data_IF_763974957486
#
_entry.id   IF_763974957486
#
_cell.length_a   1.000
_cell.length_b   1.000
_cell.length_c   1.000
_cell.angle_alpha   90.00
_cell.angle_beta   90.00
_cell.angle_gamma   90.00
#
_symmetry.space_group_name_H-M   'P 1'
#
loop_
_entity.id
_entity.type
_entity.pdbx_description
1 polymer ?
#
# COMPACT_ATOMS: atom_id res chain seq x y z
N UNK A 1 -3.74 -30.90 11.80
CA UNK A 1 -2.96 -29.94 11.85
C UNK A 1 -2.24 -29.89 10.98
N UNK A 2 -1.82 -30.34 9.72
CA UNK A 2 -0.89 -30.05 8.29
C UNK A 2 -1.95 -29.10 7.55
N UNK A 3 -3.21 -29.54 7.59
CA UNK A 3 -4.48 -29.26 6.96
C UNK A 3 -4.71 -27.17 6.99
N UNK A 4 -4.86 -27.07 7.93
CA UNK A 4 -5.09 -25.86 9.06
C UNK A 4 -3.47 -24.84 8.64
N UNK A 5 -2.14 -25.50 9.10
CA UNK A 5 -0.81 -24.90 8.65
C UNK A 5 -0.76 -24.82 6.73
N UNK A 6 -1.07 -25.72 6.02
CA UNK A 6 -1.13 -25.52 4.85
C UNK A 6 -2.13 -24.17 4.25
N UNK A 7 -3.44 -24.11 5.13
CA UNK A 7 -4.22 -23.22 4.31
C UNK A 7 -3.58 -21.67 5.00
N UNK A 8 -3.13 -22.07 6.45
CA UNK A 8 -2.27 -20.35 6.83
C UNK A 8 -1.34 -20.23 5.68
N UNK A 9 -0.26 -21.40 5.20
CA UNK A 9 0.81 -20.50 4.55
C UNK A 9 0.07 -20.43 3.29
N UNK A 10 -0.98 -20.96 2.35
CA UNK A 10 -1.36 -20.43 1.34
C UNK A 10 -2.00 -18.86 1.11
N UNK A 11 -2.90 -18.99 1.78
CA UNK A 11 -3.33 -17.69 2.69
C UNK A 11 -2.42 -16.58 2.79
N UNK A 12 -1.54 -16.61 3.57
CA UNK A 12 -0.22 -15.94 3.79
C UNK A 12 0.57 -16.01 2.36
N UNK A 13 0.59 -16.55 1.23
CA UNK A 13 1.24 -16.34 0.23
C UNK A 13 0.20 -15.32 -1.07
N UNK A 14 -1.01 -15.61 -0.66
CA UNK A 14 -2.14 -15.07 -1.34
C UNK A 14 -2.25 -13.47 -0.98
N UNK A 15 -2.19 -13.24 0.28
CA UNK A 15 -1.91 -12.02 0.88
C UNK A 15 -0.62 -11.18 0.86
N UNK A 16 0.31 -11.86 0.45
CA UNK A 16 1.89 -11.40 0.13
C UNK A 16 1.61 -10.61 -1.30
N UNK A 17 1.03 -11.16 -2.29
CA UNK A 17 0.84 -10.92 -3.74
C UNK A 17 0.08 -9.78 -3.74
N UNK A 18 -0.97 -9.39 -2.64
CA UNK A 18 -2.05 -8.59 -3.41
C UNK A 18 -1.09 -7.23 -1.90
N UNK A 19 -0.45 -7.99 -1.55
CA UNK A 19 -0.09 -6.67 -0.65
C UNK A 19 1.41 -6.04 -1.78
N UNK A 20 2.06 -6.49 -2.21
CA UNK A 20 2.89 -6.42 -3.75
C UNK A 20 2.18 -5.85 -4.34
N UNK A 21 0.50 -6.32 -4.99
CA UNK A 21 0.42 -5.28 -6.04
C UNK A 21 -0.25 -4.10 -5.38
N UNK A 22 -0.78 -3.93 -4.06
CA UNK A 22 -1.32 -2.82 -3.43
C UNK A 22 -0.09 -1.90 -3.47
N UNK A 23 1.45 -2.27 -3.02
CA UNK A 23 2.47 -1.21 -3.63
C UNK A 23 2.88 -1.19 -4.24
N UNK A 24 2.84 -1.71 -5.25
CA UNK A 24 3.30 -1.56 -6.94
C UNK A 24 2.00 -0.20 -6.89
N UNK A 25 0.74 -0.54 -7.22
CA UNK A 25 0.11 0.55 -7.21
C UNK A 25 0.39 1.96 -6.87
N UNK A 26 0.25 2.25 -5.84
CA UNK A 26 0.79 3.43 -5.24
C UNK A 26 1.94 4.20 -5.76
N UNK A 27 3.15 2.97 -5.88
CA UNK A 27 4.86 3.71 -6.23
C UNK A 27 4.31 3.77 -7.65
N UNK A 28 3.69 3.31 -8.78
CA UNK A 28 3.18 4.08 -10.09
C UNK A 28 2.19 5.00 -9.72
N UNK A 29 1.40 5.11 -9.08
CA UNK A 29 0.63 6.80 -8.82
C UNK A 29 1.34 8.24 -8.63
N UNK A 30 2.80 7.46 -7.40
CA UNK A 30 3.41 8.73 -6.70
C UNK A 30 4.47 8.88 -8.08
N UNK A 31 5.02 7.82 -8.39
CA UNK A 31 5.99 8.53 -9.73
C UNK A 31 5.17 8.90 -11.03
N UNK A 32 3.77 8.61 -11.31
CA UNK A 32 3.09 9.17 -12.66
C UNK A 32 3.02 10.82 -12.22
N UNK A 33 2.35 10.99 -10.99
CA UNK A 33 1.94 12.14 -10.41
C UNK A 33 3.51 13.63 -10.64
N UNK A 34 4.38 12.35 -9.80
CA UNK A 34 5.67 13.32 -10.38
C UNK A 34 6.32 13.47 -11.80
N UNK A 35 6.19 12.37 -12.53
CA UNK A 35 6.14 12.76 -14.07
C UNK A 35 5.23 13.49 -15.04
N UNK A 36 4.30 13.43 -14.40
CA UNK A 36 3.16 14.44 -14.73
C UNK A 36 3.71 15.93 -15.02
N UNK A 37 3.78 16.39 -16.58
CA UNK A 37 4.19 18.06 -16.61
C UNK A 37 2.94 18.74 -16.07
N UNK A 38 3.15 19.73 -15.20
CA UNK A 38 1.74 20.28 -14.41
C UNK A 38 1.03 21.68 -15.82
N UNK A 39 2.07 22.09 -16.64
CA UNK A 39 1.60 22.82 -17.96
C UNK A 39 1.27 21.74 -19.33
N UNK A 40 1.30 20.39 -18.98
CA UNK A 40 0.75 19.83 -20.63
C UNK A 40 -0.53 18.90 -19.95
N UNK A 41 -1.92 19.75 -20.83
CA UNK A 41 -2.80 18.84 -20.79
C UNK A 41 -3.04 17.99 -21.85
N UNK A 42 -3.11 16.46 -21.89
CA UNK A 42 -3.47 15.62 -23.08
C UNK A 42 -4.76 15.31 -22.84
N UNK A 43 -5.53 15.65 -24.09
CA UNK A 43 -7.13 15.60 -24.18
C UNK A 43 -7.44 15.13 -25.71
N UNK A 44 -8.93 14.71 -25.34
CA UNK A 44 -9.16 13.86 -26.35
C UNK A 44 -10.35 15.53 -27.24
N UNK A 45 -10.41 14.95 -29.00
CA UNK A 45 -11.24 15.88 -29.24
C UNK A 45 -13.09 16.18 -28.50
N UNK A 46 -13.35 16.63 -28.44
CA UNK A 46 -14.89 16.64 -27.54
C UNK A 46 -14.63 17.26 -25.91
N UNK A 47 -13.67 16.79 -25.48
CA UNK A 47 -13.39 16.56 -24.31
C UNK A 47 -13.13 17.54 -23.29
N UNK A 48 -13.73 17.89 -22.18
CA UNK A 48 -13.41 19.49 -21.31
C UNK A 48 -12.62 18.78 -20.14
N UNK A 49 -11.87 19.70 -19.53
CA UNK A 49 -10.42 19.60 -18.51
C UNK A 49 -10.31 20.63 -17.48
N UNK A 50 -10.29 20.25 -16.41
CA UNK A 50 -9.81 21.19 -15.50
C UNK A 50 -8.68 21.74 -15.50
N UNK A 51 -8.22 23.32 -15.56
CA UNK A 51 -7.45 24.16 -15.70
C UNK A 51 -7.28 24.91 -14.47
N UNK A 52 -5.87 24.63 -14.41
CA UNK A 52 -5.67 26.46 -12.79
C UNK A 52 -4.23 26.47 -13.14
N UNK A 53 -4.20 27.69 -12.91
CA UNK A 53 -3.39 28.66 -12.98
C UNK A 53 -2.29 29.63 -11.63
N UNK A 54 -1.68 29.86 -11.28
CA UNK A 54 -1.36 31.32 -10.17
C UNK A 54 -1.10 32.29 -11.10
N UNK A 55 -2.11 33.47 -10.51
CA UNK A 55 -2.10 34.93 -10.60
C UNK A 55 -0.60 35.56 -10.15
N UNK A 56 -0.56 36.25 -10.96
CA UNK A 56 0.69 36.29 -10.31
C UNK A 56 0.58 38.12 -9.45
N UNK A 57 -0.62 38.31 -10.02
CA UNK A 57 -1.15 39.94 -9.37
C UNK A 57 -2.24 39.71 -9.31
N UNK A 58 -2.82 41.06 -7.90
CA UNK A 58 -3.95 40.64 -7.79
C UNK A 58 -4.83 41.27 -8.08
N UNK A 59 -6.42 39.97 -8.93
CA UNK A 59 -7.13 40.00 -9.91
C UNK A 59 -8.70 40.27 -8.92
N UNK A 60 -9.28 41.00 -9.09
CA UNK A 60 -10.29 40.73 -8.06
C UNK A 60 -11.83 40.37 -9.00
N UNK A 61 -11.69 39.94 -10.43
CA UNK A 61 -12.52 39.63 -11.18
C UNK A 61 -12.21 38.10 -11.99
N UNK A 62 -12.50 37.22 -12.18
CA UNK A 62 -12.60 36.23 -13.05
C UNK A 62 -12.27 36.47 -14.67
N UNK A 63 -13.77 37.86 -14.89
CA UNK A 63 -13.15 38.67 -16.75
C UNK A 63 -12.31 39.41 -16.64
N UNK A 64 -11.37 39.62 -15.62
CA UNK A 64 -9.90 40.56 -16.02
C UNK A 64 -9.40 39.72 -16.74
N UNK A 65 -9.37 38.41 -16.69
CA UNK A 65 -8.21 36.81 -16.91
C UNK A 65 -8.35 37.16 -18.40
N UNK A 66 -7.19 37.53 -19.52
CA UNK A 66 -7.72 37.34 -20.80
C UNK A 66 -6.62 35.92 -20.98
N UNK A 67 -7.35 35.38 -22.11
CA UNK A 67 -6.50 34.62 -22.68
C UNK A 67 -6.41 34.44 -24.52
N UNK A 68 -4.74 34.12 -24.99
CA UNK A 68 -4.71 33.95 -25.65
C UNK A 68 -4.31 32.36 -26.30
N UNK A 69 -5.06 32.06 -27.44
CA UNK A 69 -4.90 30.30 -28.03
C UNK A 69 -4.55 30.54 -29.20
N UNK A 70 -3.95 29.40 -29.58
CA UNK A 70 -3.26 29.21 -31.30
C UNK A 70 -4.14 28.68 -32.27
N UNK A 71 -5.54 28.46 -31.56
CA UNK A 71 -6.64 27.93 -32.54
C UNK A 71 -7.79 28.51 -31.95
N UNK A 72 -8.91 28.46 -33.02
CA UNK A 72 -10.33 28.91 -32.73
C UNK A 72 -10.77 27.45 -32.18
N UNK A 73 -10.70 26.48 -31.78
CA UNK A 73 -11.02 24.92 -31.85
C UNK A 73 -10.85 24.55 -30.36
N UNK A 74 -9.80 25.51 -29.75
CA UNK A 74 -9.66 25.09 -28.35
C UNK A 74 -10.45 26.61 -27.74
N UNK A 75 -11.33 26.54 -26.21
CA UNK A 75 -12.10 27.46 -25.48
C UNK A 75 -11.28 27.57 -24.30
N UNK A 76 -10.93 28.53 -23.54
CA UNK A 76 -11.12 28.49 -21.86
C UNK A 76 -12.14 29.66 -21.34
N UNK A 77 -13.05 28.61 -20.60
CA UNK A 77 -13.57 29.29 -19.42
C UNK A 77 -13.23 29.96 -18.37
N UNK A 78 -13.21 30.85 -17.60
CA UNK A 78 -12.60 31.04 -16.19
C UNK A 78 -13.49 30.57 -15.39
N UNK A 79 -13.94 29.71 -14.17
CA UNK A 79 -15.17 29.48 -13.28
C UNK A 79 -14.84 30.57 -12.14
N UNK A 80 -13.60 30.74 -11.93
CA UNK A 80 -13.68 31.43 -10.30
C UNK A 80 -12.07 31.44 -10.17
N UNK A 81 -12.18 32.68 -9.02
CA UNK A 81 -10.73 32.71 -8.13
C UNK A 81 -10.69 32.39 -7.28
N UNK A 82 -9.64 31.33 -6.86
CA UNK A 82 -9.53 30.51 -5.14
C UNK A 82 -8.20 30.87 -4.58
N UNK A 83 -8.51 30.91 -3.82
CA UNK A 83 -6.52 31.00 -2.72
C UNK A 83 -5.68 30.02 -2.40
N UNK A 84 -5.18 29.72 -2.93
CA UNK A 84 -3.98 28.41 -2.43
C UNK A 84 -3.44 27.74 -1.85
N UNK A 85 -4.00 26.47 -0.99
CA UNK A 85 -4.89 25.89 -0.32
C UNK A 85 -3.90 25.82 1.02
N UNK A 86 -2.28 26.41 1.15
CA UNK A 86 -1.09 26.63 1.76
C UNK A 86 -1.22 27.72 2.81
N UNK A 87 -0.28 28.36 1.47
CA UNK A 87 0.09 30.05 1.58
C UNK A 87 0.29 30.97 0.25
N UNK A 88 -0.74 30.52 -0.70
CA UNK A 88 -0.10 30.51 -1.97
C UNK A 88 -0.82 31.98 -2.70
N UNK A 89 -0.61 32.74 -3.41
CA UNK A 89 -0.98 33.59 -4.48
C UNK A 89 -2.12 33.36 -5.06
N UNK A 90 -3.34 34.29 -5.38
CA UNK A 90 -4.79 33.88 -6.06
C UNK A 90 -4.53 32.84 -7.18
N UNK A 91 -5.06 31.89 -7.23
CA UNK A 91 -5.40 31.01 -8.51
C UNK A 91 -6.29 30.91 -8.59
N UNK A 92 -6.70 30.95 -10.45
CA UNK A 92 -7.68 31.36 -11.04
C UNK A 92 -7.58 29.76 -11.69
N UNK A 93 -9.14 29.18 -11.28
CA UNK A 93 -9.48 27.95 -11.61
C UNK A 93 -10.23 27.78 -12.97
N UNK A 94 -10.61 27.17 -13.85
CA UNK A 94 -11.25 27.60 -14.86
C UNK A 94 -11.17 26.07 -16.07
N UNK A 95 -11.87 25.92 -17.07
CA UNK A 95 -11.54 24.40 -17.98
C UNK A 95 -11.73 24.84 -19.39
N UNK A 96 -10.92 23.96 -20.16
CA UNK A 96 -10.27 23.99 -21.47
C UNK A 96 -11.35 22.86 -22.03
N UNK A 97 -12.09 23.68 -22.79
CA UNK A 97 -12.81 22.65 -23.96
C UNK A 97 -12.37 22.90 -24.98
N UNK A 98 -12.24 21.35 -25.89
CA UNK A 98 -11.79 21.13 -27.23
C UNK A 98 -12.86 20.82 -27.85
N UNK A 99 -12.88 21.32 -28.95
CA UNK A 99 -13.80 21.33 -30.22
C UNK A 99 -13.93 19.89 -30.34
N UNK A 100 -15.07 19.45 -30.78
CA UNK A 100 -15.55 17.54 -31.63
C UNK A 100 -14.36 17.76 -32.58
N UNK A 101 -14.66 18.46 -33.37
CA UNK A 101 -13.91 19.01 -35.22
C UNK A 101 -12.29 19.23 -34.58
N UNK A 102 -11.58 19.08 -33.28
CA UNK A 102 -10.67 19.23 -33.05
C UNK A 102 -9.47 18.34 -34.06
N UNK A 103 -8.69 18.71 -34.92
CA UNK A 103 -7.30 18.22 -35.43
C UNK A 103 -6.87 17.61 -34.63
N UNK A 104 -5.58 16.95 -34.61
CA UNK A 104 -4.71 15.80 -33.44
C UNK A 104 -3.62 16.89 -34.03
N UNK A 105 -3.08 17.00 -32.06
CA UNK A 105 -1.79 17.94 -32.41
C UNK A 105 -1.68 18.88 -31.41
N UNK A 106 -0.77 19.84 -31.50
CA UNK A 106 -0.09 20.66 -30.15
C UNK A 106 -0.53 21.90 -30.12
N UNK A 107 -1.50 22.09 -29.33
CA UNK A 107 -2.23 23.73 -28.94
C UNK A 107 -0.97 24.45 -28.05
N UNK A 108 -1.28 25.51 -28.32
CA UNK A 108 -0.36 26.77 -27.09
C UNK A 108 -1.41 27.67 -26.43
N UNK A 109 -1.82 27.20 -25.30
CA UNK A 109 -2.54 27.82 -24.85
C UNK A 109 -1.88 29.23 -23.37
N UNK A 110 -2.18 30.57 -23.65
CA UNK A 110 -1.58 31.14 -23.17
C UNK A 110 -2.80 32.24 -21.98
N UNK A 111 -2.35 32.21 -20.55
CA UNK A 111 -3.40 33.22 -19.94
C UNK A 111 -2.63 33.98 -19.28
N UNK A 112 -3.32 35.22 -19.07
CA UNK A 112 -2.84 36.32 -18.87
C UNK A 112 -3.53 37.63 -17.75
N UNK A 113 -3.32 38.40 -17.30
CA UNK A 113 -4.22 39.41 -16.71
C UNK A 113 -4.39 40.52 -18.49
N UNK A 114 -5.58 40.82 -18.38
CA UNK A 114 -5.68 42.17 -19.85
C UNK A 114 -5.19 42.99 -18.82
N UNK A 115 -4.56 44.56 -20.22
CA UNK A 115 -4.30 45.78 -19.90
C UNK A 115 -2.73 45.62 -18.95
N UNK A 116 -2.54 45.13 -18.51
CA UNK A 116 -1.09 45.31 -18.02
C UNK A 116 -0.05 44.71 -18.75
N UNK A 117 0.60 45.77 -19.17
CA UNK A 117 2.43 45.70 -19.66
C UNK A 117 3.18 44.17 -19.14
N UNK A 118 2.96 43.25 -19.61
CA UNK A 118 3.85 42.20 -19.11
C UNK A 118 5.06 42.39 -18.22
N UNK A 119 4.97 42.66 -16.51
CA UNK A 119 5.76 42.58 -16.18
C UNK A 119 6.30 41.07 -15.81
N UNK A 120 5.38 39.74 -15.80
CA UNK A 120 5.48 38.73 -15.87
C UNK A 120 5.16 37.75 -17.50
N UNK A 121 5.94 36.99 -17.64
CA UNK A 121 5.62 36.03 -18.83
C UNK A 121 4.18 35.52 -18.82
N UNK A 122 3.66 35.36 -19.87
CA UNK A 122 2.32 34.75 -19.59
C UNK A 122 2.42 33.36 -19.62
N UNK A 123 1.20 32.76 -18.40
CA UNK A 123 1.58 30.90 -18.63
C UNK A 123 0.86 30.66 -19.46
N UNK A 124 2.28 29.76 -20.22
CA UNK A 124 2.53 28.81 -21.16
C UNK A 124 1.67 27.73 -21.32
N UNK A 125 0.37 27.04 -21.58
CA UNK A 125 -0.11 25.62 -21.31
C UNK A 125 0.12 24.90 -22.89
N UNK A 126 0.27 23.74 -22.81
CA UNK A 126 0.77 22.50 -24.02
C UNK A 126 -0.94 22.15 -23.86
N UNK A 127 -1.72 22.60 -24.71
CA UNK A 127 -2.51 21.04 -25.05
C UNK A 127 -2.34 20.23 -26.24
N UNK A 128 -2.34 19.06 -25.56
CA UNK A 128 -2.09 18.00 -26.73
C UNK A 128 -3.29 17.49 -27.48
N UNK A 129 -4.05 17.82 -28.44
CA UNK A 129 -5.30 16.78 -28.71
C UNK A 129 -4.31 15.74 -29.86
N UNK A 130 -5.10 14.46 -28.72
CA UNK A 130 -4.99 13.05 -29.62
C UNK A 130 -6.13 12.31 -30.46
N UNK A 131 -5.39 11.93 -31.43
CA UNK A 131 -6.41 11.67 -32.54
C UNK A 131 -7.17 10.53 -31.93
N UNK A 132 -7.02 9.77 -31.24
CA UNK A 132 -7.19 8.32 -30.64
C UNK A 132 -7.57 8.30 -29.16
N UNK A 133 -8.24 7.29 -28.82
CA UNK A 133 -8.07 6.72 -27.44
C UNK A 133 -7.07 6.13 -27.25
N UNK A 134 -6.45 5.91 -27.70
CA UNK A 134 -4.74 4.79 -27.81
C UNK A 134 -4.22 5.01 -27.41
N UNK A 135 -3.69 6.23 -28.63
CA UNK A 135 -2.77 7.75 -28.45
C UNK A 135 -2.72 8.40 -27.40
N UNK A 136 -3.68 8.75 -26.73
CA UNK A 136 -4.36 9.35 -25.27
C UNK A 136 -3.61 8.46 -23.89
N UNK A 137 -4.00 7.73 -24.05
CA UNK A 137 -3.98 5.87 -23.26
C UNK A 137 -2.20 6.17 -23.41
N UNK A 138 -1.76 6.14 -24.20
CA UNK A 138 -0.05 6.48 -24.02
C UNK A 138 0.76 7.09 -23.16
N UNK A 139 -0.22 8.50 -23.41
CA UNK A 139 0.19 9.73 -23.19
C UNK A 139 0.58 9.56 -21.19
N UNK A 140 -0.27 9.03 -20.86
CA UNK A 140 -0.32 8.52 -18.95
C UNK A 140 0.60 7.77 -19.12
N UNK A 141 1.41 8.74 -17.83
CA UNK A 141 2.66 8.25 -17.14
C UNK A 141 2.33 6.94 -16.56
N UNK A 142 1.64 6.86 -16.36
CA UNK A 142 1.10 5.45 -14.55
C UNK A 142 1.20 4.31 -16.07
N UNK A 143 1.73 3.11 -15.60
CA UNK A 143 1.88 2.24 -16.00
C UNK A 143 0.57 1.54 -16.30
N UNK A 144 -0.22 1.64 -14.58
CA UNK A 144 -1.64 0.62 -14.57
C UNK A 144 -2.32 1.47 -15.30
N UNK A 145 -2.15 2.74 -15.67
CA UNK A 145 -3.46 3.75 -16.19
C UNK A 145 -3.62 2.88 -17.67
N UNK A 146 -2.09 2.97 -18.71
CA UNK A 146 -1.52 2.73 -19.68
C UNK A 146 -2.21 1.56 -20.12
N UNK A 147 -2.08 0.55 -19.22
CA UNK A 147 -2.25 -0.97 -19.63
C UNK A 147 -3.69 -1.49 -19.42
N UNK A 148 -4.23 -0.80 -18.16
CA UNK A 148 -5.08 -1.95 -17.45
C UNK A 148 -6.55 -0.21 -17.94
N UNK A 149 -6.07 0.75 -18.31
CA UNK A 149 -7.04 1.81 -18.48
C UNK A 149 -7.95 2.28 -16.99
N UNK A 150 -7.38 2.05 -16.02
CA UNK A 150 -8.26 1.85 -14.40
C UNK A 150 -6.92 2.55 -13.77
N UNK A 151 -7.99 3.71 -12.84
CA UNK A 151 -6.76 4.75 -11.97
C UNK A 151 -6.11 3.77 -11.25
N UNK A 152 -4.65 3.96 -11.07
CA UNK A 152 -4.07 3.83 -10.42
C UNK A 152 -4.32 3.94 -8.64
N UNK A 153 -5.22 4.78 -8.38
CA UNK A 153 -5.76 5.00 -6.56
C UNK A 153 -6.89 3.53 -6.57
N UNK A 154 -7.49 3.66 -7.82
CA UNK A 154 -8.75 2.53 -7.30
C UNK A 154 -8.61 0.92 -7.30
N UNK A 155 -7.44 0.81 -8.47
CA UNK A 155 -6.30 -0.41 -7.97
C UNK A 155 -6.09 -0.47 -6.93
N UNK A 156 -5.15 0.41 -6.08
CA UNK A 156 -5.11 0.12 -4.92
C UNK A 156 -6.05 -0.72 -4.03
N UNK A 157 -7.20 0.86 -4.04
CA UNK A 157 -8.19 0.57 -3.08
C UNK A 157 -8.93 -0.45 -3.28
N UNK A 158 -9.33 -1.25 -4.71
CA UNK A 158 -9.69 -2.58 -4.71
C UNK A 158 -8.42 -3.71 -4.25
N UNK A 159 -7.18 -3.74 -4.02
CA UNK A 159 -6.36 -4.71 -3.26
C UNK A 159 -6.17 -4.25 -1.74
N UNK A 160 -6.49 -3.12 -1.29
CA UNK A 160 -6.67 -2.89 -0.24
C UNK A 160 -7.89 -3.46 0.71
N UNK A 161 -9.04 -3.11 0.04
CA UNK A 161 -9.84 -3.98 0.42
C UNK A 161 -9.77 -5.35 0.41
N UNK A 162 -8.70 -6.40 -0.45
CA UNK A 162 -8.72 -7.70 -0.25
C UNK A 162 -7.73 -8.00 0.71
N UNK A 163 -6.55 -7.31 1.30
CA UNK A 163 -6.05 -7.70 1.96
C UNK A 163 -6.30 -7.46 3.49
N UNK A 164 -7.07 -6.35 3.66
CA UNK A 164 -7.73 -6.76 5.36
C UNK A 164 -8.62 -7.79 5.21
N UNK A 165 -9.14 -8.24 4.63
CA UNK A 165 -10.31 -9.50 5.19
C UNK A 165 -9.04 -10.91 4.83
N UNK A 166 -7.93 -11.02 4.31
CA UNK A 166 -7.12 -11.79 4.59
C UNK A 166 -5.70 -12.33 5.34
N UNK A 167 -5.84 -10.41 6.42
CA UNK A 167 -4.61 -10.83 7.33
C UNK A 167 -6.05 -11.44 8.47
N UNK A 168 -7.38 -10.86 8.44
CA UNK A 168 -8.28 -11.24 9.51
C UNK A 168 -8.67 -12.73 9.21
N UNK A 169 -8.53 -13.14 7.85
CA UNK A 169 -8.66 -14.84 7.98
C UNK A 169 -7.38 -15.62 8.35
N UNK A 170 -6.17 -15.05 8.02
CA UNK A 170 -5.23 -15.78 8.35
C UNK A 170 -4.88 -15.83 10.27
N UNK A 171 -5.11 -14.27 10.81
CA UNK A 171 -5.68 -14.18 11.95
C UNK A 171 -5.78 -15.52 12.68
N UNK A 172 -7.37 -15.83 12.23
CA UNK A 172 -8.23 -16.47 12.56
C UNK A 172 -7.74 -18.08 12.70
N UNK A 173 -7.16 -18.15 11.88
CA UNK A 173 -6.32 -19.31 11.45
C UNK A 173 -5.03 -19.48 11.85
N UNK A 174 -4.32 -18.82 12.54
CA UNK A 174 -3.12 -18.84 13.62
C UNK A 174 -4.20 -19.08 14.94
N UNK A 175 -4.62 -18.35 15.53
CA UNK A 175 -5.35 -18.70 16.82
C UNK A 175 -5.76 -20.15 16.37
N UNK A 176 -6.33 -20.49 15.72
CA UNK A 176 -7.17 -22.07 15.62
C UNK A 176 -6.15 -22.98 15.74
N UNK A 177 -4.97 -22.72 15.00
CA UNK A 177 -4.29 -23.88 15.51
C UNK A 177 -2.75 -23.71 16.43
N UNK A 178 -2.97 -22.75 17.11
CA UNK A 178 -2.83 -22.81 18.36
C UNK A 178 -3.36 -22.84 19.97
N UNK A 179 -5.27 -23.15 19.21
CA UNK A 179 -5.90 -24.00 20.29
C UNK A 179 -5.65 -25.66 20.24
N UNK A 180 -5.70 -25.45 18.63
CA UNK A 180 -5.64 -27.30 17.84
C UNK A 180 -4.29 -27.61 18.88
N UNK A 181 -2.84 -26.76 18.81
CA UNK A 181 -1.75 -27.44 19.28
C UNK A 181 -1.84 -27.17 20.68
N UNK A 182 -2.41 -26.30 21.67
CA UNK A 182 -2.58 -26.73 22.86
C UNK A 182 -3.52 -27.71 23.36
N UNK A 183 -4.32 -27.97 22.24
CA UNK A 183 -5.31 -29.42 23.00
C UNK A 183 -4.14 -30.57 22.80
N UNK A 184 -3.21 -31.05 22.23
CA UNK A 184 -2.38 -31.53 21.95
C UNK A 184 -1.20 -32.03 23.02
N UNK A 185 -1.09 -30.70 24.12
CA UNK A 185 -0.01 -30.31 24.59
C UNK A 185 0.80 -30.18 24.52
N UNK A 186 0.93 -29.27 22.84
CA UNK A 186 1.94 -28.56 21.88
C UNK A 186 2.08 -27.16 22.03
N UNK A 187 2.51 -26.36 21.76
CA UNK A 187 3.16 -24.85 21.47
C UNK A 187 4.16 -24.66 20.97
N UNK A 188 4.20 -23.80 20.43
CA UNK A 188 5.76 -23.33 19.59
C UNK A 188 6.19 -22.12 21.11
N UNK A 189 7.55 -22.52 20.29
CA UNK A 189 8.54 -21.32 21.20
C UNK A 189 8.46 -19.80 21.00
N UNK A 190 7.81 -19.07 21.08
CA UNK A 190 7.56 -17.52 20.27
C UNK A 190 9.12 -17.02 20.87
N UNK A 191 9.51 -17.02 22.69
CA UNK A 191 10.87 -16.34 22.62
C UNK A 191 11.93 -17.05 23.37
N UNK A 192 13.08 -17.00 22.51
CA UNK A 192 14.09 -17.72 23.17
C UNK A 192 15.36 -16.35 23.56
N UNK A 193 15.83 -17.02 24.84
CA UNK A 193 16.87 -15.57 25.45
C UNK A 193 17.87 -16.72 25.99
N UNK A 194 19.25 -16.74 25.20
CA UNK A 194 20.28 -17.21 25.89
C UNK A 194 21.15 -16.32 27.27
N UNK A 195 21.43 -17.32 28.16
CA UNK A 195 21.71 -17.38 29.63
C UNK A 195 23.27 -17.44 29.46
N UNK A 196 24.13 -17.87 30.57
CA UNK A 196 25.28 -18.21 30.50
C UNK A 196 25.52 -19.68 30.74
N UNK A 197 23.93 -19.92 31.51
CA UNK A 197 23.81 -21.70 32.30
C UNK A 197 22.86 -22.33 31.01
N UNK A 198 22.56 -21.33 30.14
CA UNK A 198 21.59 -22.13 29.49
C UNK A 198 20.41 -21.44 28.03
N UNK A 199 19.54 -22.33 27.98
CA UNK A 199 18.72 -21.10 27.29
C UNK A 199 17.16 -21.11 27.88
N UNK A 200 16.47 -19.96 28.05
CA UNK A 200 15.46 -19.76 28.86
C UNK A 200 14.50 -19.80 26.87
N UNK A 201 13.50 -20.01 27.48
CA UNK A 201 12.35 -20.30 25.90
C UNK A 201 10.62 -20.37 27.01
N UNK A 202 10.30 -19.47 26.11
CA UNK A 202 8.72 -19.09 26.53
C UNK A 202 7.62 -19.68 25.63
N UNK A 203 6.97 -20.30 26.22
CA UNK A 203 5.86 -20.98 25.13
C UNK A 203 4.16 -20.66 25.49
N UNK A 204 2.87 -20.87 25.06
CA UNK A 204 1.78 -20.68 24.83
C UNK A 204 1.33 -22.06 25.68
N UNK A 205 1.92 -22.39 26.80
CA UNK A 205 1.17 -23.78 27.82
C UNK A 205 1.16 -23.10 29.03
N UNK A 206 0.28 -23.41 29.90
CA UNK A 206 0.20 -22.57 30.88
C UNK A 206 -0.58 -23.71 31.94
N UNK A 207 -1.01 -23.00 33.08
CA UNK A 207 -1.51 -23.86 34.34
C UNK A 207 -3.05 -24.20 34.08
N UNK A 208 -3.50 -23.95 33.01
CA UNK A 208 -4.76 -24.40 32.43
C UNK A 208 -4.66 -24.98 31.70
N UNK A 209 -3.68 -25.39 30.90
CA UNK A 209 -3.13 -26.40 30.07
C UNK A 209 -2.73 -27.44 30.49
N UNK A 210 -2.68 -27.38 31.90
CA UNK A 210 -1.79 -28.90 32.62
C UNK A 210 -0.41 -28.66 33.13
N UNK A 211 -0.04 -27.91 32.44
CA UNK A 211 1.99 -27.12 32.86
C UNK A 211 1.66 -27.14 34.50
N UNK A 212 3.10 -27.77 34.95
CA UNK A 212 3.39 -27.24 36.27
C UNK A 212 5.02 -26.82 36.30
N UNK A 213 5.84 -26.14 37.20
CA UNK A 213 6.48 -25.94 37.33
C UNK A 213 7.34 -27.44 37.56
N UNK A 214 8.69 -27.37 37.21
CA UNK A 214 9.43 -28.69 37.19
C UNK A 214 9.06 -29.62 36.16
N UNK A 215 7.47 -29.47 35.42
CA UNK A 215 7.29 -30.32 34.18
C UNK A 215 9.03 -30.73 33.41
N UNK A 216 9.20 -31.66 33.12
CA UNK A 216 9.65 -32.04 31.54
C UNK A 216 9.55 -31.58 30.65
N UNK A 217 9.71 -30.54 29.40
CA UNK A 217 9.25 -30.73 28.36
C UNK A 217 10.17 -30.95 27.18
N UNK A 218 9.67 -31.70 25.83
CA UNK A 218 10.30 -32.14 24.72
C UNK A 218 10.40 -30.83 23.66
N UNK A 219 11.35 -30.23 23.03
CA UNK A 219 11.84 -29.92 22.20
C UNK A 219 11.78 -30.54 20.72
N UNK A 220 11.17 -29.80 20.02
CA UNK A 220 11.57 -30.38 18.05
C UNK A 220 11.46 -29.52 17.44
N UNK A 221 13.07 -29.74 16.60
CA UNK A 221 12.61 -28.46 15.23
C UNK A 221 11.26 -28.47 14.67
N UNK A 222 11.86 -27.29 13.51
CA UNK A 222 10.61 -27.11 12.28
C UNK A 222 10.30 -28.53 11.62
N UNK A 223 11.41 -29.24 11.86
CA UNK A 223 11.05 -30.50 11.01
C UNK A 223 10.58 -31.52 11.61
N UNK A 224 10.16 -31.19 12.90
CA UNK A 224 9.90 -32.39 13.80
C UNK A 224 11.01 -33.42 14.82
N UNK A 225 11.84 -33.27 14.01
CA UNK A 225 13.23 -33.78 14.82
C UNK A 225 13.62 -33.34 16.47
N UNK A 226 13.37 -34.40 16.98
CA UNK A 226 13.89 -34.41 18.51
C UNK A 226 15.06 -33.10 18.95
N UNK A 227 14.88 -32.03 19.47
CA UNK A 227 15.66 -31.07 19.80
C UNK A 227 16.61 -31.03 20.77
N UNK A 228 16.13 -31.34 22.39
CA UNK A 228 16.17 -31.67 23.53
C UNK A 228 15.28 -32.15 24.06
N UNK A 229 15.51 -31.19 25.90
CA UNK A 229 14.94 -31.32 26.97
C UNK A 229 14.95 -29.76 27.34
N UNK A 230 13.55 -29.78 27.82
CA UNK A 230 13.69 -28.30 28.97
C UNK A 230 12.85 -28.37 30.20
N UNK A 231 13.18 -27.97 31.59
CA UNK A 231 12.62 -27.73 32.31
C UNK A 231 12.06 -26.70 32.76
N UNK A 232 10.45 -27.10 32.83
CA UNK A 232 9.45 -25.90 33.37
C UNK A 232 10.42 -25.29 34.45
N UNK A 233 10.23 -23.87 34.44
CA UNK A 233 11.02 -22.85 35.54
C UNK A 233 9.82 -22.09 36.09
N UNK A 234 8.85 -21.77 35.77
CA UNK A 234 7.46 -20.70 35.74
C UNK A 234 6.27 -20.89 35.08
N UNK A 235 5.48 -20.99 35.78
CA UNK A 235 3.82 -21.10 34.65
C UNK A 235 3.16 -20.19 35.04
N UNK A 236 2.68 -19.49 34.03
CA UNK A 236 1.18 -18.30 34.17
C UNK A 236 -0.06 -19.13 33.43
N UNK A 237 -0.80 -18.84 33.49
CA UNK A 237 -2.74 -18.90 33.29
C UNK A 237 -2.27 -19.47 31.86
N UNK A 238 -1.96 -18.54 30.70
CA UNK A 238 -1.70 -19.20 29.91
C UNK A 238 -0.43 -19.44 29.04
N UNK A 239 1.10 -19.03 29.79
CA UNK A 239 2.19 -19.32 29.11
C UNK A 239 3.13 -19.94 30.40
N UNK A 240 4.14 -20.25 29.99
CA UNK A 240 5.43 -21.04 30.35
C UNK A 240 6.82 -20.61 29.88
N UNK A 241 7.91 -20.52 31.36
CA UNK A 241 9.01 -20.38 30.73
C UNK A 241 9.68 -21.77 30.74
N UNK A 242 10.49 -22.29 30.23
CA UNK A 242 11.26 -23.59 30.53
C UNK A 242 12.87 -22.81 29.89
N UNK A 243 13.54 -23.85 30.92
CA UNK A 243 15.40 -24.07 30.94
C UNK A 243 15.69 -24.78 29.98
N UNK A 244 16.29 -24.73 28.64
CA UNK A 244 16.78 -25.95 28.27
C UNK A 244 18.47 -26.39 28.88
N UNK A 245 18.64 -27.57 28.28
CA UNK A 245 19.75 -28.37 29.12
C UNK A 245 20.72 -27.62 28.45
N UNK A 246 22.03 -27.81 28.89
CA UNK A 246 23.15 -27.36 28.49
C UNK A 246 23.59 -27.63 27.28
N UNK A 247 24.00 -26.43 26.09
CA UNK A 247 24.39 -27.23 24.69
C UNK A 247 23.40 -27.20 23.85
N UNK A 248 22.21 -27.23 24.24
CA UNK A 248 20.75 -27.54 23.02
C UNK A 248 20.81 -25.95 22.35
N UNK A 249 20.83 -25.82 21.05
CA UNK A 249 20.52 -25.00 20.03
C UNK A 249 19.56 -24.70 19.98
N UNK A 250 18.27 -23.82 20.64
CA UNK A 250 16.86 -23.77 20.75
C UNK A 250 16.87 -22.75 19.89
N UNK A 251 15.52 -22.20 18.38
CA UNK A 251 15.24 -20.59 18.06
C UNK A 251 13.81 -21.03 18.24
N UNK A 252 13.38 -19.62 18.22
CA UNK A 252 12.08 -19.72 18.00
C UNK A 252 11.50 -19.99 17.04
N UNK A 253 10.16 -20.73 16.64
CA UNK A 253 9.79 -21.60 15.74
C UNK A 253 9.62 -23.15 16.72
N UNK A 254 10.39 -23.43 16.75
CA UNK A 254 10.14 -24.80 17.74
C UNK A 254 9.00 -25.39 18.67
N UNK A 255 8.91 -26.30 18.23
CA UNK A 255 7.85 -27.16 19.17
C UNK A 255 8.30 -27.71 20.67
N UNK A 256 7.49 -27.02 20.87
CA UNK A 256 7.41 -27.80 23.08
C UNK A 256 6.27 -28.61 22.78
N UNK A 257 6.37 -29.53 23.90
CA UNK A 257 5.53 -31.03 24.01
C UNK A 257 5.45 -31.43 25.32
N UNK A 258 4.49 -31.51 25.76
CA UNK A 258 4.87 -32.37 27.76
C UNK A 258 4.10 -33.85 27.49
N UNK A 259 4.25 -33.97 25.92
CA UNK A 259 3.94 -35.83 25.90
C UNK A 259 5.25 -36.05 25.16
N UNK A 260 5.87 -36.52 26.18
CA UNK A 260 7.38 -37.58 25.60
C UNK A 260 7.20 -38.72 24.41
N UNK A 261 5.98 -38.40 23.72
CA UNK A 261 5.62 -39.69 22.60
C UNK A 261 6.71 -39.20 21.38
N UNK A 262 7.45 -40.02 21.12
CA UNK A 262 7.42 -40.15 19.57
C UNK A 262 7.05 -40.44 19.07
N UNK A 263 6.86 -39.42 17.76
CA UNK A 263 6.04 -39.89 16.78
C UNK A 263 6.73 -40.83 15.71
N UNK A 264 6.51 -42.18 15.96
CA UNK A 264 6.19 -43.36 15.07
C UNK A 264 4.98 -43.01 13.97
#
# INVERSE_FOLDING_TARGET
>A
MDELIRKRSVAGKITALFCILFSLSIIDAVIAGFRQPVRVFDLLPGYVSGISGLIAEKVESPKEISYTVSSDFIRLSVDSIQKGHWFGDDMWQGRVMVSPDAAAGEYVLEAGVEGIKKLNPPVKFLIKVHKDYSSYRQSFKSLIKRHLDISPWLFAASFFSLVIPAFVYIFFLSGKIEQVMAKEGKAVAYRVKNLAEGCELSFGLGSMHGIRENTNVFLFNEDGAAAGKAVVSYVSDTDSRAVAEHGCTVRPGYTVSTAGHMLE
#
